data_IF_879966168039
#
_entry.id   IF_879966168039
#
_cell.length_a   1.000
_cell.length_b   1.000
_cell.length_c   1.000
_cell.angle_alpha   90.00
_cell.angle_beta   90.00
_cell.angle_gamma   90.00
#
_symmetry.space_group_name_H-M   'P 1'
#
loop_
_entity.id
_entity.type
_entity.pdbx_description
1 polymer ?
#
# COMPACT_ATOMS: atom_id res chain seq x y z
N UNK A 1 -11.78 8.16 -5.22
CA UNK A 1 -10.19 8.37 -4.84
C UNK A 1 -9.37 7.29 -4.48
N UNK A 2 -9.67 6.46 -3.33
CA UNK A 2 -8.55 5.33 -3.14
C UNK A 2 -8.30 4.25 -4.45
N UNK A 3 -9.51 4.01 -4.91
CA UNK A 3 -9.05 3.03 -6.61
C UNK A 3 -8.51 3.76 -7.41
N UNK A 4 -8.92 5.30 -7.62
CA UNK A 4 -7.94 5.82 -8.17
C UNK A 4 -6.10 5.96 -7.95
N UNK A 5 -5.82 6.11 -7.06
CA UNK A 5 -4.77 6.18 -6.57
C UNK A 5 -4.58 4.90 -6.71
N UNK A 6 -4.94 3.86 -6.43
CA UNK A 6 -4.56 2.21 -6.28
C UNK A 6 -3.74 2.04 -7.72
N UNK A 7 -5.08 2.41 -9.03
CA UNK A 7 -4.71 2.86 -9.93
C UNK A 7 -3.44 3.40 -10.93
N UNK A 8 -3.05 4.20 -10.68
CA UNK A 8 -1.92 4.75 -10.51
C UNK A 8 -0.47 4.01 -9.88
N UNK A 9 -0.63 3.50 -8.65
CA UNK A 9 0.09 2.60 -8.38
C UNK A 9 0.66 1.35 -8.98
N UNK A 10 -0.79 1.05 -9.61
CA UNK A 10 -0.42 -0.22 -10.47
C UNK A 10 -0.02 -0.06 -11.84
N UNK A 11 -0.02 0.97 -11.98
CA UNK A 11 0.21 1.24 -14.06
C UNK A 11 1.37 2.10 -14.10
N UNK A 12 1.26 3.93 -14.05
CA UNK A 12 2.01 4.56 -14.75
C UNK A 12 3.03 5.10 -13.36
N UNK A 13 3.59 4.32 -12.42
CA UNK A 13 4.68 4.85 -10.73
C UNK A 13 5.14 3.27 -10.88
N UNK A 14 5.54 2.57 -12.22
CA UNK A 14 6.19 1.53 -11.39
C UNK A 14 7.53 1.29 -10.85
N UNK A 15 7.44 1.73 -9.33
CA UNK A 15 8.67 1.64 -8.40
C UNK A 15 9.77 1.28 -8.84
N UNK A 16 10.22 0.43 -9.22
CA UNK A 16 11.25 -0.15 -10.33
C UNK A 16 11.79 0.92 -11.20
N UNK A 17 11.33 1.77 -11.51
CA UNK A 17 11.83 2.98 -12.37
C UNK A 17 11.90 3.77 -11.58
N UNK A 18 11.35 4.03 -10.61
CA UNK A 18 11.73 5.42 -9.80
C UNK A 18 13.03 5.00 -8.37
N UNK A 19 12.58 3.77 -7.77
CA UNK A 19 13.77 3.48 -6.94
C UNK A 19 15.23 3.25 -7.34
N UNK A 20 15.08 3.36 -8.72
CA UNK A 20 16.58 2.42 -9.07
C UNK A 20 17.24 4.47 -9.74
N UNK A 21 16.78 5.53 -10.05
CA UNK A 21 16.82 6.42 -9.85
C UNK A 21 17.35 6.95 -8.62
N UNK A 22 16.66 6.67 -7.48
CA UNK A 22 16.73 7.53 -6.32
C UNK A 22 18.26 7.19 -5.67
N UNK A 23 18.90 6.75 -6.38
CA UNK A 23 20.33 6.82 -6.16
C UNK A 23 21.47 8.03 -6.52
N UNK A 24 20.79 7.77 -8.04
CA UNK A 24 21.22 8.71 -9.19
C UNK A 24 20.47 10.48 -8.83
N UNK A 25 19.38 10.84 -8.22
CA UNK A 25 19.07 11.87 -8.28
C UNK A 25 18.60 12.41 -6.57
N UNK A 26 19.61 11.73 -5.67
CA UNK A 26 19.99 12.07 -4.27
C UNK A 26 21.57 12.30 -4.66
N UNK A 27 22.18 12.02 -5.29
CA UNK A 27 23.30 12.41 -5.65
C UNK A 27 23.38 14.20 -6.53
N UNK A 28 22.85 13.77 -7.68
CA UNK A 28 22.11 14.63 -8.01
C UNK A 28 21.41 15.86 -7.64
N UNK A 29 20.98 15.57 -6.69
CA UNK A 29 20.49 16.90 -6.18
C UNK A 29 21.11 17.02 -4.94
N UNK A 30 21.96 16.49 -4.00
CA UNK A 30 22.69 16.81 -3.11
C UNK A 30 23.61 17.85 -4.09
N UNK A 31 24.37 17.47 -4.75
CA UNK A 31 25.15 18.29 -5.87
C UNK A 31 25.03 19.27 -6.22
N UNK A 32 23.73 18.93 -7.22
CA UNK A 32 23.37 20.64 -7.19
C UNK A 32 22.66 21.77 -6.03
N UNK A 33 22.67 21.05 -5.14
CA UNK A 33 22.63 21.69 -3.86
C UNK A 33 23.83 22.38 -3.66
N UNK A 34 24.95 21.35 -3.66
CA UNK A 34 26.19 22.55 -3.53
C UNK A 34 26.68 23.20 -4.53
N UNK A 35 26.34 22.99 -5.97
CA UNK A 35 26.08 23.70 -7.41
C UNK A 35 25.64 25.31 -6.69
N UNK A 36 24.55 25.02 -6.47
CA UNK A 36 23.03 26.14 -5.95
C UNK A 36 23.67 26.93 -4.94
N UNK A 37 24.67 26.22 -3.71
CA UNK A 37 24.87 26.70 -2.80
C UNK A 37 26.21 27.18 -3.11
N UNK A 38 27.32 27.00 -4.48
CA UNK A 38 28.18 27.68 -4.52
C UNK A 38 27.61 28.95 -4.99
N UNK A 39 26.35 29.25 -6.04
CA UNK A 39 26.03 30.20 -6.06
C UNK A 39 25.68 31.02 -4.61
N UNK A 40 25.44 30.72 -3.32
CA UNK A 40 25.80 31.32 -1.91
C UNK A 40 26.42 31.62 -1.68
N UNK A 41 27.76 30.64 -1.64
CA UNK A 41 28.49 30.78 -1.53
C UNK A 41 30.21 31.15 -1.97
N UNK A 42 29.52 31.97 -3.68
CA UNK A 42 30.30 32.99 -4.26
C UNK A 42 29.82 34.15 -3.55
N UNK A 43 29.27 34.37 -2.48
CA UNK A 43 29.28 35.59 -2.01
C UNK A 43 30.48 35.37 -0.66
N UNK A 44 30.45 34.00 -0.55
CA UNK A 44 31.22 34.09 0.83
C UNK A 44 32.42 33.48 0.90
N UNK A 45 33.11 32.95 -0.52
CA UNK A 45 34.32 32.22 -0.36
C UNK A 45 34.73 32.66 -2.10
N UNK A 46 35.74 33.77 -1.72
CA UNK A 46 36.79 34.57 -2.64
C UNK A 46 37.34 33.76 -3.08
N UNK A 47 38.14 32.86 -2.40
CA UNK A 47 39.31 31.70 -2.14
C UNK A 47 39.00 30.58 -2.02
N UNK A 48 39.60 29.40 -2.80
CA UNK A 48 40.03 27.89 -2.41
C UNK A 48 38.70 26.97 -2.45
N UNK A 49 37.85 26.95 -3.40
CA UNK A 49 37.98 25.69 -4.37
C UNK A 49 38.27 25.92 -6.05
N UNK A 50 39.04 25.61 -6.94
CA UNK A 50 39.07 26.09 -7.85
C UNK A 50 38.31 24.99 -9.21
N UNK A 51 37.58 25.22 -9.22
CA UNK A 51 36.54 24.87 -10.43
C UNK A 51 36.82 26.17 -11.81
N UNK A 52 37.81 26.03 -12.17
CA UNK A 52 38.16 27.03 -13.00
C UNK A 52 37.81 27.18 -14.63
N UNK A 53 37.02 26.04 -14.81
CA UNK A 53 36.55 25.97 -16.04
C UNK A 53 34.87 25.07 -16.05
N UNK A 54 33.90 25.80 -16.53
CA UNK A 54 32.27 25.34 -16.22
C UNK A 54 32.15 23.73 -17.18
N UNK A 55 32.98 24.05 -17.96
CA UNK A 55 33.50 22.64 -18.71
C UNK A 55 33.83 21.15 -17.90
N UNK A 56 34.70 21.56 -17.19
CA UNK A 56 35.25 20.51 -16.50
C UNK A 56 34.52 20.13 -15.33
N UNK A 57 33.79 20.84 -14.39
CA UNK A 57 33.03 20.67 -13.30
C UNK A 57 32.09 19.27 -14.57
N UNK A 58 31.50 19.80 -15.31
CA UNK A 58 30.55 19.00 -15.42
C UNK A 58 30.77 17.46 -16.27
N UNK A 59 32.14 17.77 -16.64
CA UNK A 59 32.67 16.39 -17.50
C UNK A 59 33.08 15.42 -16.02
N UNK A 60 33.72 16.45 -15.28
CA UNK A 60 34.46 15.54 -14.01
C UNK A 60 32.92 14.96 -13.12
N UNK A 61 31.82 15.85 -13.40
CA UNK A 61 30.68 15.42 -12.69
C UNK A 61 30.21 14.43 -13.32
N UNK A 62 29.84 13.97 -14.51
CA UNK A 62 29.36 12.95 -15.21
C UNK A 62 30.29 11.78 -15.56
N UNK A 63 31.73 12.09 -14.67
CA UNK A 63 32.68 10.71 -14.76
C UNK A 63 32.76 10.22 -13.24
N UNK A 64 32.47 11.27 -12.24
CA UNK A 64 32.08 11.01 -10.76
C UNK A 64 30.49 10.12 -10.69
N UNK A 65 29.57 10.32 -11.04
CA UNK A 65 28.27 9.73 -11.57
C UNK A 65 28.65 8.21 -12.06
N UNK A 66 29.27 8.20 -13.11
CA UNK A 66 29.63 6.99 -13.34
C UNK A 66 30.01 5.87 -12.60
N UNK A 67 31.24 6.64 -11.49
CA UNK A 67 31.87 5.47 -10.78
C UNK A 67 31.11 5.44 -9.49
N UNK A 68 29.92 5.93 -9.13
CA UNK A 68 29.12 6.34 -7.84
C UNK A 68 28.80 4.82 -7.03
N UNK A 69 28.41 3.97 -7.77
CA UNK A 69 28.48 2.48 -7.41
C UNK A 69 29.37 1.71 -6.98
N UNK A 70 30.78 2.07 -7.23
CA UNK A 70 31.95 1.83 -6.69
C UNK A 70 32.52 2.58 -5.18
N UNK A 71 32.08 4.02 -5.66
CA UNK A 71 32.43 5.16 -4.44
C UNK A 71 31.54 4.78 -3.36
N UNK A 72 30.30 4.09 -3.37
CA UNK A 72 29.63 4.44 -2.38
C UNK A 72 29.31 5.55 -1.26
N UNK A 73 29.34 7.22 -1.65
CA UNK A 73 29.74 8.00 -0.95
C UNK A 73 28.98 8.27 0.47
N UNK A 74 27.64 7.52 0.17
CA UNK A 74 26.99 7.46 1.49
C UNK A 74 26.65 6.20 2.13
N UNK A 75 27.52 5.11 1.48
CA UNK A 75 28.07 4.08 2.28
C UNK A 75 26.29 2.95 1.94
N UNK A 76 26.09 2.84 2.89
CA UNK A 76 24.61 1.62 2.41
C UNK A 76 23.34 2.82 2.50
N UNK A 77 23.78 3.35 2.85
CA UNK A 77 22.36 4.50 3.16
C UNK A 77 21.33 4.49 1.86
N UNK A 78 21.96 4.57 0.50
CA UNK A 78 20.75 4.48 -0.78
C UNK A 78 20.07 3.23 -1.03
N UNK A 79 20.80 2.22 -1.00
CA UNK A 79 20.35 0.65 -1.02
C UNK A 79 19.39 0.13 0.25
N UNK A 80 19.29 0.64 1.62
CA UNK A 80 18.48 0.56 2.65
C UNK A 80 17.19 1.53 2.52
N UNK A 81 17.13 2.50 2.01
CA UNK A 81 16.52 3.32 1.89
C UNK A 81 15.58 2.84 0.42
N UNK A 82 16.34 2.56 -0.94
CA UNK A 82 15.58 2.19 -1.69
C UNK A 82 14.85 0.87 -1.70
N UNK A 83 14.75 0.19 -1.09
CA UNK A 83 14.71 -1.35 -0.16
C UNK A 83 13.53 -1.30 0.93
N UNK A 84 13.97 0.27 1.68
CA UNK A 84 12.45 0.54 2.30
C UNK A 84 11.17 0.80 1.44
N UNK A 85 11.69 1.91 0.83
CA UNK A 85 10.33 2.39 -0.55
C UNK A 85 9.56 1.36 -1.00
N UNK A 86 11.01 0.15 -1.51
CA UNK A 86 10.29 -0.92 -2.73
C UNK A 86 8.94 -1.75 -1.60
N UNK A 87 9.33 -1.62 -0.38
CA UNK A 87 8.79 -2.66 0.66
C UNK A 87 7.56 -1.57 0.39
N UNK A 88 7.42 -0.53 1.44
CA UNK A 88 6.49 0.18 1.76
C UNK A 88 5.48 0.20 0.12
N UNK A 89 5.71 0.62 -1.29
CA UNK A 89 4.87 0.69 -2.38
C UNK A 89 4.86 -0.82 -2.55
N UNK A 90 4.80 -1.64 -2.43
CA UNK A 90 4.26 -3.15 -2.59
C UNK A 90 3.31 -3.45 -1.65
N UNK A 91 3.49 -3.38 -0.21
CA UNK A 91 2.75 -3.36 0.75
C UNK A 91 1.42 -2.44 0.38
N UNK A 92 1.28 -0.95 -0.21
CA UNK A 92 0.14 -0.17 -0.34
C UNK A 92 -0.67 -0.64 -1.76
N UNK A 93 0.30 -1.50 -2.77
CA UNK A 93 -0.41 -2.03 -4.08
C UNK A 93 -0.77 -3.10 -3.86
N UNK A 94 -0.13 -4.03 -2.51
CA UNK A 94 -0.96 -5.10 -2.44
C UNK A 94 -1.96 -4.98 -1.41
N UNK A 95 -2.36 -3.73 -0.55
CA UNK A 95 -3.33 -3.23 -0.19
C UNK A 95 -4.37 -3.25 -0.69
N UNK A 96 -4.20 -2.18 -1.71
CA UNK A 96 -5.47 -1.45 -2.69
C UNK A 96 -5.74 -2.68 -2.99
N UNK A 97 -5.11 -3.31 -4.34
CA UNK A 97 -5.45 -4.62 -4.81
C UNK A 97 -6.02 -5.68 -4.04
N UNK A 98 -5.61 -5.57 -2.54
CA UNK A 98 -6.86 -6.30 -2.08
C UNK A 98 -8.19 -5.97 -1.66
N UNK A 99 -8.36 -4.78 -1.28
CA UNK A 99 -9.38 -3.79 -1.05
C UNK A 99 -10.45 -4.10 -2.28
N UNK A 100 -9.83 -4.11 -3.40
CA UNK A 100 -10.63 -3.94 -4.84
C UNK A 100 -11.28 -5.60 -5.12
N UNK A 101 -10.13 -6.15 -4.36
CA UNK A 101 -10.76 -7.85 -4.73
C UNK A 101 -11.86 -7.97 -3.88
N UNK A 102 -11.53 -7.81 -2.37
CA UNK A 102 -12.96 -8.07 -1.04
C UNK A 102 -13.99 -7.00 -1.70
N UNK A 103 -13.87 -6.12 -2.67
CA UNK A 103 -15.69 -5.48 -3.19
C UNK A 103 -16.06 -6.20 -4.06
N UNK A 104 -15.31 -6.45 -5.07
CA UNK A 104 -16.03 -7.56 -6.12
C UNK A 104 -16.22 -8.33 -5.22
N UNK A 105 -15.62 -9.39 -4.33
CA UNK A 105 -16.07 -10.83 -3.59
C UNK A 105 -17.46 -10.48 -3.14
N UNK A 106 -17.85 -9.04 -2.37
CA UNK A 106 -18.95 -8.87 -1.63
C UNK A 106 -20.31 -8.76 -2.47
N UNK A 107 -19.57 -7.93 -3.78
CA UNK A 107 -20.83 -7.73 -4.78
C UNK A 107 -21.42 -9.12 -5.20
N UNK A 108 -19.94 -9.94 -5.43
CA UNK A 108 -20.93 -11.46 -5.71
C UNK A 108 -21.65 -12.43 -4.90
N UNK A 109 -20.98 -12.29 -3.57
CA UNK A 109 -22.25 -12.83 -2.17
C UNK A 109 -23.23 -12.29 -2.28
N UNK A 110 -23.34 -11.13 -2.42
CA UNK A 110 -24.86 -10.10 -2.53
C UNK A 110 -25.34 -10.53 -3.38
N UNK A 111 -25.07 -11.49 -4.88
CA UNK A 111 -25.72 -11.83 -6.31
C UNK A 111 -26.43 -13.04 -5.78
N UNK A 112 -26.39 -13.77 -4.33
CA UNK A 112 -26.29 -15.71 -4.07
C UNK A 112 -27.69 -15.42 -3.61
N UNK A 113 -28.52 -16.00 -4.66
CA UNK A 113 -29.95 -16.11 -4.26
C UNK A 113 -30.03 -17.42 -3.09
N UNK A 114 -31.11 -17.39 -2.37
CA UNK A 114 -31.14 -18.34 -1.02
C UNK A 114 -31.56 -20.09 -1.98
N UNK A 115 -31.09 -20.96 -1.29
CA UNK A 115 -32.03 -22.57 -2.16
C UNK A 115 -33.40 -22.39 -1.60
N UNK A 116 -33.58 -22.99 -2.51
CA UNK A 116 -35.18 -23.45 -2.15
C UNK A 116 -35.63 -24.06 -1.05
N UNK A 117 -34.67 -24.84 -0.81
CA UNK A 117 -34.66 -25.00 1.21
C UNK A 117 -34.60 -24.00 2.29
N UNK A 118 -33.84 -23.28 1.72
CA UNK A 118 -34.08 -21.97 3.06
C UNK A 118 -34.96 -21.48 2.83
N UNK A 119 -35.68 -20.56 1.38
CA UNK A 119 -37.08 -20.33 1.26
C UNK A 119 -38.25 -20.92 1.50
N UNK A 120 -38.14 -22.64 2.19
CA UNK A 120 -39.07 -23.06 2.48
C UNK A 120 -39.34 -23.09 4.11
N UNK A 121 -38.05 -23.35 4.68
CA UNK A 121 -37.44 -23.07 6.00
C UNK A 121 -37.72 -21.63 6.52
N UNK A 122 -37.64 -20.93 5.95
CA UNK A 122 -37.58 -18.61 5.96
C UNK A 122 -39.61 -18.81 6.10
N UNK A 123 -40.26 -19.24 5.24
CA UNK A 123 -41.60 -19.40 4.95
C UNK A 123 -42.00 -19.59 5.81
N UNK A 124 -41.69 -21.03 6.91
CA UNK A 124 -41.91 -21.82 7.76
C UNK A 124 -41.99 -20.85 8.90
N UNK A 125 -40.58 -20.63 9.22
CA UNK A 125 -40.32 -19.53 10.19
C UNK A 125 -41.41 -18.07 10.34
N UNK A 126 -41.83 -17.60 8.90
CA UNK A 126 -42.04 -16.30 8.88
C UNK A 126 -43.73 -15.98 9.05
N UNK A 127 -44.20 -17.17 8.05
CA UNK A 127 -45.88 -17.17 7.79
C UNK A 127 -46.57 -18.40 7.71
N UNK A 128 -46.29 -19.73 8.35
CA UNK A 128 -46.88 -20.90 9.18
C UNK A 128 -47.52 -20.30 10.36
N UNK A 129 -47.36 -19.63 10.90
CA UNK A 129 -47.77 -19.14 12.77
C UNK A 129 -49.68 -18.48 11.77
N UNK A 130 -49.45 -17.97 10.93
CA UNK A 130 -50.47 -17.16 10.62
C UNK A 130 -51.34 -17.63 10.00
N UNK A 131 -50.89 -18.68 8.90
CA UNK A 131 -51.53 -19.26 8.43
C UNK A 131 -52.36 -20.75 9.13
N UNK A 132 -51.51 -20.66 10.44
CA UNK A 132 -52.53 -21.74 11.17
C UNK A 132 -53.40 -21.04 12.55
N UNK A 133 -53.61 -19.53 11.95
CA UNK A 133 -54.56 -18.86 13.03
C UNK A 133 -53.87 -18.53 14.24
N UNK A 134 -52.67 -18.24 14.44
CA UNK A 134 -51.73 -17.50 15.36
C UNK A 134 -51.04 -16.64 14.94
N UNK A 135 -51.79 -15.30 14.49
CA UNK A 135 -50.65 -14.22 14.30
C UNK A 135 -49.53 -13.55 14.84
N UNK A 136 -49.72 -13.44 16.30
CA UNK A 136 -49.05 -13.00 17.54
C UNK A 136 -48.25 -13.63 18.12
N UNK A 137 -47.95 -14.81 17.13
CA UNK A 137 -46.76 -15.97 18.09
C UNK A 137 -45.28 -15.16 17.28
N UNK A 138 -44.72 -15.43 17.79
CA UNK A 138 -43.03 -15.19 17.63
C UNK A 138 -42.16 -16.19 17.54
N UNK A 139 -41.63 -16.66 16.40
CA UNK A 139 -40.71 -17.80 16.36
C UNK A 139 -39.98 -17.50 17.66
N UNK A 140 -39.24 -18.91 18.33
CA UNK A 140 -38.13 -19.18 19.31
C UNK A 140 -36.74 -19.27 18.52
N UNK A 141 -36.29 -18.35 20.02
CA UNK A 141 -34.27 -17.75 19.58
C UNK A 141 -33.81 -19.36 18.68
N UNK A 142 -33.92 -20.40 19.48
CA UNK A 142 -33.38 -21.21 18.77
C UNK A 142 -33.81 -21.90 17.33
N UNK A 143 -35.21 -22.05 16.93
CA UNK A 143 -35.39 -22.31 15.78
C UNK A 143 -35.52 -21.06 14.92
N UNK A 144 -35.69 -19.55 14.86
CA UNK A 144 -35.06 -18.90 13.92
C UNK A 144 -33.25 -18.63 14.06
N UNK A 145 -32.45 -18.99 14.60
CA UNK A 145 -31.06 -19.63 14.74
C UNK A 145 -30.81 -20.70 13.97
N UNK A 146 -31.27 -21.82 14.44
CA UNK A 146 -31.50 -22.88 13.22
C UNK A 146 -31.58 -22.55 11.68
N UNK A 147 -32.86 -21.96 11.63
CA UNK A 147 -33.21 -21.82 10.16
C UNK A 147 -32.14 -20.65 9.77
N UNK A 148 -31.62 -19.72 10.34
CA UNK A 148 -30.45 -18.72 9.53
C UNK A 148 -29.09 -19.52 9.46
N UNK A 149 -29.05 -20.32 10.22
CA UNK A 149 -27.53 -21.43 10.10
C UNK A 149 -27.68 -21.93 9.09
N UNK A 150 -28.79 -22.74 9.02
CA UNK A 150 -29.32 -23.50 7.47
C UNK A 150 -29.31 -22.65 6.02
N UNK A 151 -29.96 -21.67 6.09
CA UNK A 151 -29.77 -20.85 5.07
C UNK A 151 -28.41 -20.27 4.44
N UNK A 152 -27.57 -20.08 5.71
CA UNK A 152 -25.97 -19.37 5.25
C UNK A 152 -25.13 -20.13 5.46
N UNK A 153 -25.31 -22.16 5.21
CA UNK A 153 -24.54 -22.64 5.07
C UNK A 153 -22.85 -23.04 4.46
N UNK A 154 -23.83 -22.23 3.18
CA UNK A 154 -22.67 -22.12 2.15
C UNK A 154 -21.92 -21.65 2.18
N UNK A 155 -21.98 -20.05 2.82
CA UNK A 155 -21.48 -19.01 3.68
C UNK A 155 -19.89 -19.55 4.48
N UNK A 156 -20.29 -20.89 5.36
CA UNK A 156 -19.70 -21.15 6.26
C UNK A 156 -18.38 -21.55 6.07
N UNK A 157 -18.40 -22.18 5.01
CA UNK A 157 -16.75 -22.51 4.29
C UNK A 157 -16.11 -21.26 4.01
N UNK A 158 -16.38 -20.28 3.36
CA UNK A 158 -16.08 -18.84 2.86
C UNK A 158 -15.80 -18.12 4.11
N UNK A 159 -16.53 -18.35 5.38
CA UNK A 159 -16.45 -17.44 6.28
C UNK A 159 -14.85 -17.92 7.07
N UNK A 160 -14.10 -18.74 6.89
CA UNK A 160 -12.61 -18.84 7.04
C UNK A 160 -11.84 -18.52 6.18
N UNK A 161 -12.20 -18.78 5.15
CA UNK A 161 -11.35 -18.13 3.85
C UNK A 161 -10.98 -16.45 4.14
N UNK A 162 -12.86 -15.75 4.24
CA UNK A 162 -12.35 -14.42 4.36
C UNK A 162 -11.80 -13.66 5.48
N UNK A 163 -12.24 -14.70 6.57
CA UNK A 163 -11.59 -14.57 8.12
C UNK A 163 -9.91 -14.35 7.49
N UNK A 164 -9.41 -15.30 7.25
CA UNK A 164 -7.76 -15.49 6.78
C UNK A 164 -7.23 -13.97 5.85
N UNK A 165 -8.66 -13.83 4.59
CA UNK A 165 -7.98 -12.75 4.32
C UNK A 165 -8.33 -11.45 4.74
N UNK A 166 -9.10 -11.21 5.31
CA UNK A 166 -9.26 -9.93 6.49
C UNK A 166 -8.24 -9.38 7.70
N UNK A 167 -7.41 -10.87 8.09
CA UNK A 167 -6.55 -11.13 9.54
C UNK A 167 -5.18 -10.80 8.21
N UNK A 168 -4.81 -10.96 7.10
CA UNK A 168 -3.63 -10.58 6.34
C UNK A 168 -3.86 -9.23 5.71
N UNK A 169 -5.11 -8.37 5.57
CA UNK A 169 -5.07 -7.20 5.06
C UNK A 169 -4.56 -6.61 6.41
N UNK A 170 -5.33 -6.75 7.20
CA UNK A 170 -4.97 -6.05 9.15
C UNK A 170 -3.20 -6.23 9.05
N UNK A 171 -2.79 -7.33 8.94
CA UNK A 171 -1.19 -7.38 8.52
C UNK A 171 -0.44 -6.42 8.01
N UNK A 172 -1.28 -6.04 6.56
CA UNK A 172 -0.41 -5.26 5.62
C UNK A 172 -0.95 -3.88 5.91
N UNK A 173 -1.72 -3.71 6.57
CA UNK A 173 -2.40 -2.09 6.52
C UNK A 173 -1.33 -1.97 8.13
N UNK A 174 -0.93 -2.57 9.00
CA UNK A 174 -0.39 -2.05 10.04
C UNK A 174 1.19 -2.05 9.62
N UNK A 175 1.03 -2.78 8.46
CA UNK A 175 3.45 -2.51 8.19
C UNK A 175 3.28 -1.32 7.22
N UNK A 176 1.69 -0.72 6.32
CA UNK A 176 2.06 0.95 5.95
C UNK A 176 1.93 1.59 7.27
N UNK A 177 1.60 1.36 8.27
CA UNK A 177 1.96 2.50 9.51
C UNK A 177 2.84 2.36 9.96
N UNK A 178 3.79 1.77 10.05
CA UNK A 178 4.81 1.22 11.42
C UNK A 178 6.32 1.39 10.53
N UNK A 179 6.50 -0.39 9.67
CA UNK A 179 7.61 -0.21 9.16
C UNK A 179 8.07 0.45 8.19
N UNK A 180 7.14 0.09 6.90
CA UNK A 180 6.98 0.79 6.10
C UNK A 180 6.23 2.39 5.36
N UNK A 181 5.92 3.13 7.00
CA UNK A 181 5.22 4.44 6.99
C UNK A 181 6.16 5.42 5.93
N UNK A 182 5.92 5.89 5.05
CA UNK A 182 6.85 6.85 4.16
C UNK A 182 7.10 8.04 4.68
N UNK A 183 6.28 8.30 6.06
CA UNK A 183 6.81 9.86 6.73
C UNK A 183 8.19 8.95 7.66
N UNK A 184 8.00 7.83 8.27
CA UNK A 184 9.04 7.49 9.37
C UNK A 184 10.00 7.59 8.64
N UNK A 185 10.23 6.78 7.00
CA UNK A 185 11.48 6.61 6.31
C UNK A 185 12.08 7.94 5.33
N UNK A 186 11.17 9.25 5.61
CA UNK A 186 11.13 10.36 4.59
C UNK A 186 11.73 11.20 5.45
N UNK A 187 11.46 11.77 7.40
CA UNK A 187 11.86 12.29 8.39
C UNK A 187 13.40 12.09 9.17
N UNK A 188 14.00 11.04 8.58
CA UNK A 188 15.64 11.43 9.06
C UNK A 188 16.47 11.14 7.91
N UNK A 189 16.16 11.63 6.65
CA UNK A 189 16.51 12.50 5.95
C UNK A 189 17.76 13.03 6.17
N UNK A 190 16.94 14.29 6.84
CA UNK A 190 17.88 15.29 6.63
C UNK A 190 18.72 15.08 8.01
N UNK A 191 18.58 14.46 8.60
CA UNK A 191 19.39 13.69 9.75
C UNK A 191 20.48 13.25 9.48
N UNK A 192 20.50 12.23 8.28
CA UNK A 192 21.74 11.31 8.14
C UNK A 192 22.32 11.99 6.85
N UNK A 193 21.91 13.18 6.29
CA UNK A 193 22.70 13.69 5.24
C UNK A 193 24.13 14.41 5.58
N UNK A 194 23.85 15.15 7.12
CA UNK A 194 24.75 15.69 7.91
C UNK A 194 25.94 15.55 7.93
#
# INVERSE_FOLDING_TARGET
AMVTVGDRLLNPFNIENVVRPINLQISDAVMNFQLAGANISNMVRNSSINCLHLLLCVSYLACVLTYMDSLQPFGDVPAKFGGSIKRSFVALRTFVRGLNTSTSVVNNLLKVNPSVSCVRELMRLTHCSTCQGLPDVRPCLPYCLHVHTHCLHHLQQFSADWKSFVDAMVTVGDRLLNPFNIENVVRPINLQIS
#
